data_IF_028636299276
#
_entry.id   IF_028636299276
#
_cell.length_a   1.000
_cell.length_b   1.000
_cell.length_c   1.000
_cell.angle_alpha   90.00
_cell.angle_beta   90.00
_cell.angle_gamma   90.00
#
_symmetry.space_group_name_H-M   'P 1'
#
loop_
_entity.id
_entity.type
_entity.pdbx_description
1 polymer ?
#
# COMPACT_ATOMS: atom_id res chain seq x y z
N UNK A 1 3.98 19.81 4.97
CA UNK A 1 3.57 18.70 3.91
C UNK A 1 3.59 17.74 4.29
N UNK A 2 2.54 16.83 3.06
CA UNK A 2 1.76 15.30 3.53
C UNK A 2 2.27 14.55 3.13
N UNK A 3 2.49 13.39 3.62
CA UNK A 3 3.03 11.87 2.96
C UNK A 3 1.65 10.87 3.50
N UNK A 4 1.42 10.18 2.34
CA UNK A 4 0.66 9.01 2.38
C UNK A 4 1.56 7.65 2.96
N UNK A 5 1.48 7.49 4.22
CA UNK A 5 1.49 5.56 4.90
C UNK A 5 0.56 4.68 4.78
N UNK A 6 1.00 3.83 3.59
CA UNK A 6 0.42 2.09 3.66
C UNK A 6 1.08 1.49 4.30
N UNK A 7 0.41 -0.08 4.28
CA UNK A 7 1.08 -1.17 4.59
C UNK A 7 0.05 -2.32 4.42
N UNK A 8 1.32 -3.37 4.33
CA UNK A 8 0.30 -4.72 4.38
C UNK A 8 -0.47 -4.66 2.91
N UNK A 9 -0.08 -4.14 1.89
CA UNK A 9 -0.86 -4.16 0.32
C UNK A 9 -0.77 -5.66 0.22
N UNK A 10 0.13 -6.19 0.12
CA UNK A 10 0.14 -8.04 -0.04
C UNK A 10 0.04 -8.18 -1.58
N UNK A 11 0.75 -7.38 -2.60
CA UNK A 11 0.39 -7.16 -3.85
C UNK A 11 -0.94 -7.39 -4.81
N UNK A 12 -1.87 -6.63 -3.87
CA UNK A 12 -3.37 -6.39 -4.49
C UNK A 12 -3.26 -4.78 -5.13
N UNK A 13 -3.77 -5.09 -6.87
CA UNK A 13 -3.16 -4.63 -7.52
C UNK A 13 -4.48 -2.99 -7.06
N UNK A 14 -5.25 -3.68 -6.62
CA UNK A 14 -6.56 -2.79 -6.65
C UNK A 14 -6.61 -1.57 -5.20
N UNK A 15 -5.90 -2.38 -4.75
CA UNK A 15 -5.61 -1.16 -3.18
C UNK A 15 -4.20 -0.20 -3.86
N UNK A 16 -3.34 -0.58 -4.37
CA UNK A 16 -2.11 -0.20 -4.98
C UNK A 16 -2.63 1.40 -5.92
N UNK A 17 -3.79 1.14 -7.00
CA UNK A 17 -4.56 1.96 -7.96
C UNK A 17 -4.89 2.65 -6.99
N UNK A 18 -5.60 2.05 -5.55
CA UNK A 18 -6.57 3.41 -4.83
C UNK A 18 -5.80 4.07 -4.33
N UNK A 19 -4.54 3.68 -3.34
CA UNK A 19 -3.81 4.62 -2.77
C UNK A 19 -2.97 5.72 -3.93
N UNK A 20 -2.82 5.19 -5.16
CA UNK A 20 -2.44 6.55 -6.21
C UNK A 20 -3.49 7.34 -5.81
N UNK A 21 -4.89 7.00 -6.26
CA UNK A 21 -5.88 7.82 -6.74
C UNK A 21 -6.47 9.19 -5.41
N UNK A 22 -6.38 8.45 -4.14
CA UNK A 22 -6.22 9.07 -3.33
C UNK A 22 -4.81 10.17 -2.77
N UNK A 23 -4.08 9.59 -2.85
CA UNK A 23 -2.89 10.60 -3.23
C UNK A 23 -2.68 12.13 -3.92
N UNK A 24 -3.35 11.38 -5.23
CA UNK A 24 -3.92 12.51 -6.64
C UNK A 24 -4.76 13.47 -6.04
N UNK A 25 -5.77 12.61 -5.36
CA UNK A 25 -7.00 13.59 -4.85
C UNK A 25 -6.54 14.59 -4.12
N UNK A 26 -5.78 14.20 -2.92
CA UNK A 26 -5.53 15.08 -1.89
C UNK A 26 -4.04 15.82 -2.11
N UNK A 27 -3.34 15.85 -3.28
CA UNK A 27 -2.32 16.85 -3.63
C UNK A 27 -0.98 16.26 -2.93
N UNK A 28 -1.37 14.91 -2.53
CA UNK A 28 0.25 14.49 -1.50
C UNK A 28 1.15 13.77 -2.49
N UNK A 29 2.33 14.33 -2.76
CA UNK A 29 3.91 14.07 -3.15
C UNK A 29 4.60 12.97 -2.92
N UNK A 30 4.07 12.62 -2.06
CA UNK A 30 5.12 11.12 -1.22
C UNK A 30 4.30 10.02 -0.24
N UNK A 31 4.15 8.86 -1.11
CA UNK A 31 3.91 7.78 -0.82
C UNK A 31 4.64 6.84 -0.38
N UNK A 32 4.57 6.34 1.17
CA UNK A 32 5.54 5.21 1.26
C UNK A 32 4.59 4.10 2.10
N UNK A 33 5.60 2.90 1.16
CA UNK A 33 4.72 1.75 1.31
C UNK A 33 6.02 1.00 2.43
N UNK A 34 5.13 0.70 3.32
CA UNK A 34 5.66 -0.38 4.75
C UNK A 34 4.97 -1.47 3.77
N UNK A 35 5.92 -2.37 4.93
CA UNK A 35 5.59 -4.08 5.18
C UNK A 35 5.29 -4.75 4.15
N UNK A 36 4.33 -5.68 3.63
CA UNK A 36 5.07 -6.54 2.84
C UNK A 36 4.72 -6.06 1.37
N UNK A 37 4.79 -5.94 0.19
CA UNK A 37 4.37 -5.52 -1.09
C UNK A 37 4.02 -6.56 -1.56
N UNK A 38 4.11 -7.72 -1.77
CA UNK A 38 4.07 -8.71 -1.97
C UNK A 38 3.08 -9.74 -1.89
N UNK A 39 1.98 -10.69 -2.57
CA UNK A 39 0.92 -11.64 -2.52
C UNK A 39 1.69 -12.45 -1.33
N UNK A 40 1.15 -13.30 -0.08
CA UNK A 40 1.46 -13.60 0.32
C UNK A 40 1.74 -14.97 0.16
N UNK A 41 2.95 -15.46 0.30
CA UNK A 41 3.09 -16.85 -0.17
C UNK A 41 2.65 -18.13 0.27
N UNK A 42 1.70 -17.85 1.84
CA UNK A 42 1.13 -18.83 2.14
C UNK A 42 0.75 -18.13 3.61
N UNK A 43 -0.20 -18.60 4.26
CA UNK A 43 -1.40 -18.10 5.48
C UNK A 43 0.24 -18.50 6.51
N UNK A 44 0.76 -16.78 6.72
CA UNK A 44 1.70 -17.08 7.72
C UNK A 44 1.86 -16.80 9.10
N UNK A 45 0.22 -16.70 9.30
CA UNK A 45 -0.08 -16.58 10.69
C UNK A 45 -0.91 -17.95 11.45
N UNK A 46 -0.51 -18.90 10.83
CA UNK A 46 -0.61 -20.45 11.16
C UNK A 46 0.86 -21.28 11.41
N UNK A 47 2.22 -20.42 11.37
CA UNK A 47 3.32 -20.81 11.38
C UNK A 47 3.31 -19.93 12.89
#
# INVERSE_FOLDING_TARGET
MQILYVTDLHGDKEKYKKTLEIASEKGISVIVNGGDMLPKQCNRHLE
#
